data_IF_034821058339
#
_entry.id   IF_034821058339
#
_cell.length_a   1.000
_cell.length_b   1.000
_cell.length_c   1.000
_cell.angle_alpha   90.00
_cell.angle_beta   90.00
_cell.angle_gamma   90.00
#
_symmetry.space_group_name_H-M   'P 1'
#
loop_
_entity.id
_entity.type
_entity.pdbx_description
1 polymer ?
#
# COMPACT_ATOMS: atom_id res chain seq x y z
N UNK A 1 -18.03 -92.22 29.99
CA UNK A 1 -17.28 -91.73 29.26
C UNK A 1 -17.70 -89.84 29.42
N UNK A 2 -18.78 -89.98 29.70
CA UNK A 2 -19.45 -88.59 30.02
C UNK A 2 -19.00 -88.13 30.66
N UNK A 3 -18.43 -88.06 31.90
CA UNK A 3 -17.54 -86.67 32.77
C UNK A 3 -16.62 -85.84 32.09
N UNK A 4 -16.54 -86.07 31.48
CA UNK A 4 -15.07 -84.99 30.69
C UNK A 4 -15.68 -83.91 30.03
N UNK A 5 -16.78 -84.01 29.12
CA UNK A 5 -17.13 -83.06 28.53
C UNK A 5 -18.12 -81.48 28.98
N UNK A 6 -18.66 -82.14 30.19
CA UNK A 6 -19.26 -81.30 30.99
C UNK A 6 -18.39 -79.82 31.54
N UNK A 7 -17.17 -79.86 31.95
CA UNK A 7 -16.41 -79.15 31.96
C UNK A 7 -15.58 -77.98 31.09
N UNK A 8 -15.33 -78.87 30.10
CA UNK A 8 -14.98 -78.08 28.67
C UNK A 8 -16.03 -77.61 28.14
N UNK A 9 -17.37 -78.04 27.79
CA UNK A 9 -18.29 -76.74 27.54
C UNK A 9 -18.71 -75.53 28.84
N UNK A 10 -18.66 -75.69 29.53
CA UNK A 10 -18.55 -74.51 30.23
C UNK A 10 -17.62 -73.74 30.30
N UNK A 11 -15.97 -74.28 30.09
CA UNK A 11 -14.93 -73.11 29.96
C UNK A 11 -15.49 -72.58 28.53
N UNK A 12 -15.56 -73.54 27.18
CA UNK A 12 -15.93 -72.55 25.97
C UNK A 12 -16.65 -71.46 26.22
N UNK A 13 -18.10 -71.72 26.86
CA UNK A 13 -19.10 -70.84 27.05
C UNK A 13 -18.63 -69.74 27.81
N UNK A 14 -17.88 -69.78 29.05
CA UNK A 14 -17.19 -68.70 29.88
C UNK A 14 -16.01 -68.03 28.86
N UNK A 15 -15.39 -68.81 27.93
CA UNK A 15 -14.71 -68.03 26.80
C UNK A 15 -15.18 -67.33 26.11
N UNK A 16 -16.45 -67.40 25.70
CA UNK A 16 -16.92 -67.37 24.20
C UNK A 16 -17.91 -65.65 25.47
N UNK A 17 -18.88 -65.74 26.67
CA UNK A 17 -18.88 -64.60 26.99
C UNK A 17 -18.28 -63.78 27.15
N UNK A 18 -16.62 -64.12 27.61
CA UNK A 18 -16.05 -63.07 28.05
C UNK A 18 -15.49 -62.54 26.82
N UNK A 19 -15.59 -63.15 25.96
CA UNK A 19 -14.88 -62.45 24.07
C UNK A 19 -16.68 -61.21 23.68
N UNK A 20 -17.42 -61.82 23.85
CA UNK A 20 -18.33 -61.08 23.75
C UNK A 20 -18.69 -59.59 24.25
N UNK A 21 -18.45 -59.73 25.65
CA UNK A 21 -18.19 -58.38 26.71
C UNK A 21 -17.13 -57.76 26.07
N UNK A 22 -15.86 -58.39 25.84
CA UNK A 22 -14.59 -57.32 25.52
C UNK A 22 -15.23 -56.55 24.04
N UNK A 23 -15.50 -57.32 22.86
CA UNK A 23 -16.30 -57.03 22.06
C UNK A 23 -17.20 -55.89 22.38
N UNK A 24 -18.42 -55.89 22.81
CA UNK A 24 -19.32 -55.05 23.02
C UNK A 24 -18.41 -53.60 24.12
N UNK A 25 -17.45 -53.62 24.95
CA UNK A 25 -16.39 -52.54 25.64
C UNK A 25 -15.60 -51.90 24.41
N UNK A 26 -14.96 -52.56 23.46
CA UNK A 26 -14.41 -52.25 22.32
C UNK A 26 -15.44 -51.69 20.97
N UNK A 27 -16.87 -52.04 21.21
CA UNK A 27 -17.51 -50.96 20.05
C UNK A 27 -17.69 -49.94 20.53
N UNK A 28 -18.17 -50.12 22.20
CA UNK A 28 -18.27 -48.82 22.75
C UNK A 28 -17.54 -47.66 22.78
N UNK A 29 -16.32 -47.89 23.05
CA UNK A 29 -15.11 -47.01 23.21
C UNK A 29 -15.17 -46.62 21.16
N UNK A 30 -14.95 -47.28 20.40
CA UNK A 30 -15.36 -46.94 19.47
C UNK A 30 -16.35 -46.24 18.97
N UNK A 31 -17.46 -46.24 19.46
CA UNK A 31 -18.66 -45.19 19.20
C UNK A 31 -18.00 -43.60 19.96
N UNK A 32 -17.99 -43.87 20.62
CA UNK A 32 -17.37 -42.87 21.14
C UNK A 32 -16.03 -42.40 20.80
N UNK A 33 -15.25 -42.24 20.47
CA UNK A 33 -14.03 -41.71 19.72
C UNK A 33 -14.80 -41.46 18.40
N UNK A 34 -15.46 -42.21 17.70
CA UNK A 34 -16.33 -41.18 16.21
C UNK A 34 -17.03 -40.21 16.47
N UNK A 35 -18.01 -39.92 17.80
CA UNK A 35 -18.74 -38.88 18.30
C UNK A 35 -17.53 -37.61 18.46
N UNK A 36 -16.45 -38.05 19.14
CA UNK A 36 -15.81 -36.93 19.29
C UNK A 36 -14.76 -36.63 18.55
N UNK A 37 -14.32 -37.39 17.35
CA UNK A 37 -13.80 -37.38 15.91
C UNK A 37 -15.19 -36.39 15.17
N UNK A 38 -16.37 -36.45 15.20
CA UNK A 38 -17.44 -35.36 14.59
C UNK A 38 -17.45 -34.06 15.00
N UNK A 39 -17.40 -34.21 16.69
CA UNK A 39 -17.30 -33.05 17.24
C UNK A 39 -15.93 -31.96 16.34
N UNK A 40 -15.23 -32.96 17.00
CA UNK A 40 -13.52 -31.89 16.28
C UNK A 40 -13.96 -31.51 14.90
N UNK A 41 -14.17 -32.26 14.08
CA UNK A 41 -14.40 -31.96 12.99
C UNK A 41 -15.40 -30.83 12.97
N UNK A 42 -16.73 -30.48 13.50
CA UNK A 42 -17.41 -29.31 13.46
C UNK A 42 -16.48 -28.39 13.76
N UNK A 43 -16.01 -28.08 15.05
CA UNK A 43 -15.31 -27.24 15.36
C UNK A 43 -14.15 -26.61 14.28
N UNK A 44 -13.75 -27.32 13.77
CA UNK A 44 -12.73 -27.06 12.78
C UNK A 44 -13.70 -26.18 11.63
N UNK A 45 -14.45 -27.10 11.27
CA UNK A 45 -14.70 -26.38 10.04
C UNK A 45 -15.90 -24.88 10.53
N UNK A 46 -16.11 -24.76 11.93
CA UNK A 46 -16.68 -23.16 12.25
C UNK A 46 -15.61 -22.69 12.59
N UNK A 47 -14.24 -22.51 12.83
CA UNK A 47 -13.29 -21.88 13.23
C UNK A 47 -12.57 -21.38 11.59
N UNK A 48 -12.95 -22.47 10.93
CA UNK A 48 -12.07 -21.93 9.54
C UNK A 48 -13.37 -21.03 8.80
N UNK A 49 -14.58 -21.12 9.16
CA UNK A 49 -15.47 -20.03 8.70
C UNK A 49 -15.21 -18.56 9.38
N UNK A 50 -15.04 -18.52 11.11
CA UNK A 50 -14.68 -17.63 11.39
C UNK A 50 -13.51 -16.89 10.99
N UNK A 51 -12.69 -17.33 10.83
CA UNK A 51 -11.36 -17.16 10.65
C UNK A 51 -11.03 -16.94 9.25
N UNK A 52 -12.10 -16.69 7.91
CA UNK A 52 -12.26 -16.25 6.81
C UNK A 52 -13.04 -15.24 7.00
N UNK A 53 -14.10 -15.02 7.59
CA UNK A 53 -14.76 -13.60 8.21
C UNK A 53 -14.27 -12.62 8.33
N UNK A 54 -13.29 -13.01 9.83
CA UNK A 54 -12.15 -12.36 10.36
C UNK A 54 -11.19 -11.61 9.21
N UNK A 55 -10.75 -12.17 8.04
CA UNK A 55 -9.96 -12.26 6.94
C UNK A 55 -10.46 -11.19 6.13
N UNK A 56 -11.68 -11.15 5.65
CA UNK A 56 -12.43 -10.50 5.21
C UNK A 56 -12.52 -9.50 5.77
N UNK A 57 -13.06 -9.25 6.82
CA UNK A 57 -13.23 -7.85 7.57
C UNK A 57 -11.81 -6.77 7.82
N UNK A 58 -10.68 -7.47 7.90
CA UNK A 58 -9.16 -7.10 7.77
C UNK A 58 -9.54 -6.53 6.17
N UNK A 59 -9.68 -7.05 5.79
CA UNK A 59 -9.56 -6.25 4.17
C UNK A 59 -10.03 -5.42 4.11
N UNK A 60 -10.98 -5.00 4.70
CA UNK A 60 -12.16 -4.08 4.44
C UNK A 60 -11.82 -3.16 5.05
N UNK A 61 -10.98 -3.35 6.76
CA UNK A 61 -10.69 -2.24 7.42
C UNK A 61 -8.97 -1.49 6.77
N UNK A 62 -8.29 -2.35 6.05
CA UNK A 62 -7.15 -1.91 5.44
C UNK A 62 -7.36 -1.02 4.53
N UNK A 63 -8.64 -1.37 3.35
CA UNK A 63 -9.02 -0.44 2.70
C UNK A 63 -9.32 0.69 3.01
N UNK A 64 -10.17 0.64 4.00
CA UNK A 64 -10.88 2.16 4.72
C UNK A 64 -9.90 2.76 5.33
N UNK A 65 -8.64 2.61 6.43
CA UNK A 65 -7.78 2.85 6.53
C UNK A 65 -6.71 3.15 5.19
N UNK A 66 -6.92 3.34 3.98
CA UNK A 66 -5.99 3.58 3.32
C UNK A 66 -6.85 4.58 2.54
N UNK A 67 -8.23 4.54 2.27
CA UNK A 67 -8.73 5.65 2.01
C UNK A 67 -8.46 6.87 3.29
N UNK A 68 -9.11 6.73 4.27
CA UNK A 68 -8.93 7.64 5.60
C UNK A 68 -7.17 8.54 5.93
N UNK A 69 -6.26 7.54 5.44
CA UNK A 69 -4.75 8.38 5.05
C UNK A 69 -5.00 9.33 4.26
N UNK A 70 -5.79 8.90 3.00
CA UNK A 70 -5.52 9.68 1.53
C UNK A 70 -6.36 10.89 1.78
N UNK A 71 -7.35 10.81 2.45
CA UNK A 71 -8.61 12.19 3.05
C UNK A 71 -7.82 12.80 3.99
N UNK A 72 -6.83 12.23 4.91
CA UNK A 72 -6.29 13.31 5.72
C UNK A 72 -5.02 14.10 4.98
N UNK A 73 -3.99 13.62 4.28
CA UNK A 73 -3.34 13.70 3.89
C UNK A 73 -3.90 15.02 2.51
N UNK A 74 -5.05 14.67 1.91
CA UNK A 74 -5.50 15.56 1.39
C UNK A 74 -6.14 17.07 2.05
N UNK A 75 -6.86 17.02 3.35
CA UNK A 75 -6.99 18.22 4.15
C UNK A 75 -5.62 18.21 4.75
N UNK A 76 -4.52 18.30 4.89
CA UNK A 76 -3.54 18.97 5.29
C UNK A 76 -2.82 19.60 4.17
N UNK A 77 -3.07 19.40 2.88
CA UNK A 77 -2.27 20.53 2.27
C UNK A 77 -3.84 21.07 1.63
N UNK A 78 -5.02 21.13 1.88
CA UNK A 78 -5.87 22.39 1.77
C UNK A 78 -5.45 23.51 2.66
N UNK A 79 -5.00 23.11 4.21
CA UNK A 79 -5.04 23.74 5.15
C UNK A 79 -3.71 24.17 4.78
N UNK A 80 -2.73 23.90 4.43
CA UNK A 80 -1.67 24.33 4.35
C UNK A 80 -1.24 25.25 3.13
N UNK A 81 -1.92 25.20 2.27
CA UNK A 81 -2.01 26.07 1.05
C UNK A 81 -2.68 27.67 1.80
N UNK A 82 -4.06 27.15 2.18
CA UNK A 82 -4.29 28.97 2.87
C UNK A 82 -3.42 29.16 3.77
N UNK A 83 -2.77 28.64 4.36
CA UNK A 83 -1.89 29.47 5.33
C UNK A 83 -0.15 30.31 4.33
N UNK A 84 -0.16 30.18 3.41
CA UNK A 84 1.06 30.81 2.78
C UNK A 84 0.91 31.93 2.69
N UNK A 85 1.55 33.02 3.11
CA UNK A 85 1.75 34.62 3.09
C UNK A 85 3.24 35.25 2.21
N UNK A 86 3.82 34.31 2.01
CA UNK A 86 5.19 34.83 2.15
C UNK A 86 5.43 33.69 0.57
N UNK A 87 5.60 34.69 -0.57
CA UNK A 87 6.18 34.85 -2.23
C UNK A 87 8.06 34.60 -1.67
N UNK A 88 8.22 33.65 -2.11
CA UNK A 88 9.70 33.33 -2.13
C UNK A 88 10.15 33.65 -4.15
N UNK A 89 11.41 34.39 -4.15
CA UNK A 89 11.03 34.50 -5.30
C UNK A 89 13.36 34.39 -5.48
N UNK A 90 14.20 33.95 -6.80
CA UNK A 90 15.37 34.09 -6.68
C UNK A 90 15.90 32.66 -7.30
N UNK A 91 16.55 32.78 -7.78
CA UNK A 91 17.49 31.40 -8.73
C UNK A 91 18.24 30.78 -7.47
N UNK A 92 19.42 31.72 -7.08
CA UNK A 92 20.59 31.29 -6.08
C UNK A 92 19.52 31.08 -4.99
N UNK A 93 18.65 31.18 -4.67
CA UNK A 93 18.21 30.46 -3.22
C UNK A 93 17.23 29.22 -3.34
N UNK A 94 16.84 29.61 -4.65
CA UNK A 94 16.01 28.12 -5.33
C UNK A 94 17.38 26.87 -5.66
N UNK A 95 18.35 27.32 -6.37
CA UNK A 95 19.40 26.64 -6.22
C UNK A 95 19.84 25.78 -5.00
N UNK A 96 20.28 26.76 -3.55
CA UNK A 96 20.81 26.18 -2.74
C UNK A 96 19.89 25.57 -1.96
N UNK A 97 18.72 25.55 -2.36
CA UNK A 97 17.52 24.51 -1.31
C UNK A 97 17.23 23.74 -1.82
N UNK A 98 17.14 23.33 -3.30
CA UNK A 98 17.31 21.69 -3.99
C UNK A 98 18.61 21.32 -3.87
N UNK A 99 19.89 21.87 -3.37
CA UNK A 99 21.12 21.16 -3.52
C UNK A 99 21.32 20.37 -1.86
N UNK A 100 20.08 20.96 -1.10
CA UNK A 100 20.36 20.45 0.20
C UNK A 100 19.66 19.48 -0.21
N UNK A 101 18.39 19.14 -0.70
CA UNK A 101 18.02 18.00 -0.99
C UNK A 101 17.94 16.43 -1.64
N UNK A 102 18.61 17.09 -2.65
CA UNK A 102 19.30 15.82 -3.51
C UNK A 102 20.02 15.05 -3.05
N UNK A 103 20.23 14.96 -2.03
CA UNK A 103 20.89 13.82 -1.23
C UNK A 103 20.18 13.21 -0.26
N UNK A 104 19.82 13.39 0.53
CA UNK A 104 18.57 13.07 1.69
C UNK A 104 17.51 12.53 1.39
N UNK A 105 16.76 12.45 0.10
CA UNK A 105 15.32 12.32 -0.47
C UNK A 105 15.14 11.75 -1.65
N UNK A 106 14.56 9.92 -1.60
CA UNK A 106 13.54 9.40 -2.78
C UNK A 106 14.60 9.17 -3.73
N UNK A 107 14.37 8.04 -3.81
CA UNK A 107 15.52 7.48 -4.95
C UNK A 107 14.71 6.99 -5.97
N UNK A 108 14.46 7.83 -6.81
CA UNK A 108 13.50 7.65 -7.99
C UNK A 108 13.21 6.04 -8.17
N UNK A 109 12.31 5.23 -8.25
CA UNK A 109 11.82 3.98 -8.29
C UNK A 109 10.42 4.12 -9.62
N UNK A 110 10.98 3.41 -10.49
CA UNK A 110 9.58 3.42 -12.14
C UNK A 110 8.89 2.72 -11.32
N UNK A 111 7.62 3.43 -11.67
CA UNK A 111 6.10 3.01 -11.30
C UNK A 111 5.61 2.88 -10.15
N UNK A 112 6.91 3.56 -9.22
CA UNK A 112 6.48 3.42 -7.72
C UNK A 112 6.79 5.05 -7.41
N UNK A 113 8.00 5.75 -7.31
CA UNK A 113 8.17 6.78 -6.92
C UNK A 113 8.92 7.65 -8.00
N UNK A 114 8.26 7.63 -9.40
CA UNK A 114 8.75 8.26 -10.68
C UNK A 114 8.68 9.64 -10.67
N UNK A 115 8.52 10.33 -12.18
CA UNK A 115 8.65 11.81 -12.39
C UNK A 115 7.24 12.61 -11.85
N UNK A 116 6.00 11.90 -10.82
CA UNK A 116 5.19 12.14 -11.04
C UNK A 116 4.65 12.35 -9.38
N UNK A 117 5.32 11.35 -9.02
CA UNK A 117 5.40 11.29 -7.12
C UNK A 117 6.58 12.19 -6.58
N UNK A 118 7.30 12.04 -7.51
CA UNK A 118 8.78 13.16 -7.35
C UNK A 118 8.45 14.97 -7.33
N UNK A 119 7.29 15.30 -8.17
CA UNK A 119 7.10 16.34 -9.06
C UNK A 119 6.09 16.66 -7.80
N UNK A 120 5.16 16.28 -7.21
CA UNK A 120 4.11 16.10 -6.39
C UNK A 120 4.93 16.64 -4.71
N UNK A 121 5.66 15.30 -4.74
CA UNK A 121 6.59 15.90 -3.42
C UNK A 121 7.70 17.13 -3.34
N UNK A 122 8.17 17.26 -4.40
CA UNK A 122 9.33 18.72 -4.52
C UNK A 122 8.32 19.90 -4.43
N UNK A 123 7.04 19.53 -4.84
CA UNK A 123 6.17 20.76 -5.03
C UNK A 123 5.58 21.22 -4.41
N UNK A 124 5.17 20.68 -3.39
CA UNK A 124 4.96 19.73 -1.55
C UNK A 124 5.84 20.85 -0.77
N UNK A 125 7.12 20.39 -0.77
CA UNK A 125 8.44 21.12 -0.40
C UNK A 125 8.62 22.68 -0.36
N UNK A 126 8.31 23.00 -1.90
CA UNK A 126 9.03 24.10 -2.29
C UNK A 126 7.48 25.02 -1.98
N UNK A 127 6.68 24.70 -1.33
CA UNK A 127 5.40 25.40 -1.23
C UNK A 127 5.49 25.82 0.18
N UNK A 128 6.27 24.44 0.94
CA UNK A 128 6.76 24.73 2.30
C UNK A 128 7.34 26.01 2.20
N UNK A 129 8.37 26.38 1.80
CA UNK A 129 9.07 27.17 1.95
C UNK A 129 8.93 28.63 0.74
N UNK A 130 7.88 28.73 0.82
CA UNK A 130 7.05 29.88 0.02
C UNK A 130 7.44 30.27 -1.32
N UNK A 131 7.67 29.10 -2.21
CA UNK A 131 7.81 29.33 -3.68
C UNK A 131 6.61 29.17 -4.19
N UNK A 132 6.41 29.81 -5.51
CA UNK A 132 5.03 29.65 -6.04
C UNK A 132 5.46 28.53 -7.34
N UNK A 133 4.47 27.68 -7.24
CA UNK A 133 5.25 26.06 -8.12
C UNK A 133 4.16 25.94 -8.69
N UNK A 134 4.05 24.90 -9.95
CA UNK A 134 3.28 24.73 -10.89
C UNK A 134 3.77 23.52 -11.51
N UNK A 135 3.26 22.47 -10.92
CA UNK A 135 3.33 20.85 -11.71
C UNK A 135 2.66 21.05 -13.01
N UNK A 136 3.90 20.12 -13.91
CA UNK A 136 3.17 20.51 -15.53
C UNK A 136 3.64 18.69 -15.93
N UNK A 137 3.35 18.27 -17.37
CA UNK A 137 3.37 16.84 -17.77
C UNK A 137 2.53 17.13 -18.99
N UNK A 138 3.73 16.48 -19.91
CA UNK A 138 4.04 16.32 -21.21
C UNK A 138 4.73 15.36 -21.52
N UNK A 139 4.94 15.54 -23.10
CA UNK A 139 6.15 14.60 -23.51
C UNK A 139 7.29 14.69 -22.84
N UNK A 140 8.19 13.96 -22.88
CA UNK A 140 9.50 14.25 -21.87
C UNK A 140 10.62 15.23 -22.72
N UNK A 141 11.01 16.55 -22.10
CA UNK A 141 12.03 17.11 -22.63
C UNK A 141 13.14 16.55 -23.54
N UNK A 142 13.71 15.37 -23.05
CA UNK A 142 15.19 14.64 -23.18
C UNK A 142 14.85 13.49 -23.81
N UNK A 143 13.56 12.61 -23.74
CA UNK A 143 13.64 11.50 -23.86
C UNK A 143 12.12 10.86 -24.49
N UNK A 144 11.79 9.69 -24.82
CA UNK A 144 10.55 8.90 -24.55
C UNK A 144 9.89 8.49 -23.67
N UNK A 145 8.30 8.86 -24.30
CA UNK A 145 7.39 8.85 -22.87
C UNK A 145 6.84 10.30 -22.47
N UNK A 146 5.71 9.90 -21.49
CA UNK A 146 5.46 11.04 -20.32
C UNK A 146 6.51 11.33 -19.38
N UNK A 147 6.05 12.94 -19.12
CA UNK A 147 6.91 13.45 -18.22
C UNK A 147 6.42 14.11 -17.00
N UNK A 148 6.91 14.34 -15.86
CA UNK A 148 6.35 15.45 -14.84
C UNK A 148 7.24 15.94 -14.42
N UNK A 149 7.47 17.82 -14.40
CA UNK A 149 8.53 18.32 -14.11
C UNK A 149 7.43 19.84 -12.98
N UNK A 150 8.27 20.29 -12.75
CA UNK A 150 7.93 21.72 -12.19
C UNK A 150 8.40 22.62 -12.61
N UNK A 151 7.35 23.86 -12.74
CA UNK A 151 7.87 25.36 -13.09
C UNK A 151 7.79 26.59 -11.98
N UNK A 152 8.64 26.70 -11.43
CA UNK A 152 8.90 27.37 -10.10
C UNK A 152 8.49 29.15 -10.29
N UNK A 153 8.39 29.76 -9.66
CA UNK A 153 8.86 31.13 -10.01
C UNK A 153 9.31 31.52 -9.66
N UNK A 154 10.32 32.54 -10.22
CA UNK A 154 12.06 32.83 -9.50
C UNK A 154 11.82 34.95 -9.64
N UNK A 155 11.13 34.85 -10.08
CA UNK A 155 10.59 36.50 -10.11
C UNK A 155 9.35 36.41 -10.37
N UNK A 156 8.51 37.88 -10.24
CA UNK A 156 7.66 38.66 -10.67
C UNK A 156 6.50 37.99 -11.83
N UNK A 157 7.31 37.50 -12.75
CA UNK A 157 7.04 37.32 -14.22
C UNK A 157 7.68 36.38 -15.17
N UNK A 158 8.75 35.54 -13.99
CA UNK A 158 9.44 34.39 -14.91
C UNK A 158 9.17 32.87 -13.96
N UNK A 159 9.24 32.02 -14.30
CA UNK A 159 9.46 30.70 -13.58
C UNK A 159 11.04 30.17 -14.83
N UNK A 160 11.27 29.19 -13.67
CA UNK A 160 12.40 28.37 -14.07
C UNK A 160 12.28 26.95 -14.06
N UNK A 161 12.04 26.24 -15.12
CA UNK A 161 11.96 24.73 -14.81
C UNK A 161 12.71 24.11 -13.67
N UNK A 162 12.31 23.09 -13.22
CA UNK A 162 12.73 22.51 -12.20
C UNK A 162 12.16 20.68 -12.51
N UNK A 163 13.63 20.18 -12.70
CA UNK A 163 13.51 18.61 -13.21
C UNK A 163 13.77 17.78 -11.91
N UNK A 164 12.37 17.39 -11.59
CA UNK A 164 12.31 16.76 -10.34
C UNK A 164 13.13 15.74 -9.99
N UNK A 165 12.69 15.01 -10.96
CA UNK A 165 13.99 13.44 -10.71
C UNK A 165 15.60 13.63 -10.23
N UNK A 166 15.88 14.57 -10.60
CA UNK A 166 17.25 15.09 -9.89
C UNK A 166 17.97 16.40 -9.34
N UNK A 167 16.06 16.87 -8.68
CA UNK A 167 16.46 18.29 -8.27
C UNK A 167 17.33 19.18 -8.70
N UNK A 168 17.16 19.60 -9.93
CA UNK A 168 17.67 19.85 -10.62
C UNK A 168 16.68 21.70 -11.01
N UNK A 169 17.66 22.61 -10.92
CA UNK A 169 17.13 23.97 -12.00
C UNK A 169 17.55 23.69 -13.79
N UNK A 170 16.22 23.53 -14.50
CA UNK A 170 17.11 23.85 -15.61
C UNK A 170 17.55 25.22 -16.32
N UNK A 171 18.84 25.19 -16.59
CA UNK A 171 19.04 26.47 -17.17
C UNK A 171 18.62 27.10 -18.31
N UNK A 172 18.64 28.18 -18.83
CA UNK A 172 18.10 28.38 -19.99
C UNK A 172 19.39 28.37 -21.08
N UNK A 173 20.66 27.79 -20.52
CA UNK A 173 22.11 27.49 -20.98
C UNK A 173 21.45 26.25 -21.46
N UNK A 174 21.20 25.32 -21.01
CA UNK A 174 20.78 23.78 -21.31
C UNK A 174 19.68 23.86 -23.09
N UNK A 175 19.96 22.71 -23.57
CA UNK A 175 19.67 22.88 -24.58
C UNK A 175 18.44 22.15 -24.87
N UNK A 176 17.88 21.96 -24.10
CA UNK A 176 16.39 21.17 -23.62
C UNK A 176 15.66 22.41 -22.99
N UNK A 177 16.23 23.80 -22.44
CA UNK A 177 14.97 24.47 -21.82
C UNK A 177 13.74 24.81 -22.53
N UNK A 178 13.60 24.87 -23.68
CA UNK A 178 12.65 25.47 -24.28
C UNK A 178 11.71 24.34 -24.12
N UNK A 179 12.25 23.06 -24.24
CA UNK A 179 10.98 22.23 -24.60
C UNK A 179 10.58 21.81 -23.01
N UNK A 180 11.16 22.33 -22.15
CA UNK A 180 10.44 22.31 -20.89
C UNK A 180 8.97 23.34 -20.38
N UNK A 181 8.62 24.22 -21.30
CA UNK A 181 7.68 24.59 -21.31
C UNK A 181 6.48 24.38 -22.33
N UNK A 182 6.86 23.50 -22.93
CA UNK A 182 6.06 22.78 -24.21
C UNK A 182 5.29 21.52 -23.01
N UNK A 183 3.74 21.59 -22.57
CA UNK A 183 3.37 20.36 -21.44
C UNK A 183 2.10 20.27 -21.90
N UNK A 184 1.65 19.01 -21.66
CA UNK A 184 0.14 19.40 -21.87
C UNK A 184 -1.04 19.41 -20.41
N UNK A 185 -0.19 19.28 -19.38
CA UNK A 185 -1.22 19.99 -18.56
C UNK A 185 -0.34 20.47 -17.97
N UNK A 186 -1.12 21.56 -16.55
CA UNK A 186 -0.68 22.11 -15.69
C UNK A 186 -1.82 21.95 -14.90
N UNK A 187 -0.65 22.07 -13.19
CA UNK A 187 -1.68 21.76 -12.40
C UNK A 187 -1.30 23.00 -11.39
N UNK A 188 -1.66 23.97 -10.67
CA UNK A 188 -1.89 25.04 -9.94
C UNK A 188 -1.46 24.90 -8.86
N UNK A 189 -1.59 23.66 -8.37
CA UNK A 189 -1.16 22.76 -6.99
C UNK A 189 -1.35 21.07 -7.11
N UNK A 190 -0.89 20.57 -6.28
CA UNK A 190 -0.69 18.96 -5.93
C UNK A 190 -2.65 18.44 -5.76
N UNK A 191 -3.54 19.24 -5.18
CA UNK A 191 -4.88 18.59 -5.31
C UNK A 191 -5.29 18.63 -6.77
N UNK A 192 -5.06 19.34 -7.40
CA UNK A 192 -5.34 19.76 -8.95
C UNK A 192 -5.19 18.36 -10.09
N UNK A 193 -3.55 18.23 -9.49
CA UNK A 193 -2.72 17.16 -9.81
C UNK A 193 -3.24 15.59 -9.62
N UNK A 194 -4.08 15.45 -8.47
CA UNK A 194 -4.79 14.38 -7.76
C UNK A 194 -6.05 13.98 -8.30
N UNK A 195 -6.65 15.24 -8.32
CA UNK A 195 -7.98 15.25 -8.86
C UNK A 195 -7.85 14.66 -10.79
N UNK A 196 -6.97 14.37 -11.48
CA UNK A 196 -6.57 14.21 -12.62
C UNK A 196 -6.18 13.04 -12.35
N UNK A 197 -4.96 12.23 -11.70
CA UNK A 197 -4.50 10.97 -11.26
C UNK A 197 -4.43 10.84 -10.50
N UNK A 198 -4.91 10.63 -9.70
CA UNK A 198 -5.03 9.58 -8.05
C UNK A 198 -3.82 9.03 -7.55
N UNK A 199 -3.61 7.90 -8.28
CA UNK A 199 -2.48 6.96 -8.15
C UNK A 199 -0.97 7.59 -8.56
N UNK A 200 -1.15 8.51 -9.86
CA UNK A 200 0.17 8.89 -10.41
C UNK A 200 0.78 10.48 -8.92
N UNK A 201 0.41 10.45 -8.84
CA UNK A 201 0.78 12.22 -7.58
C UNK A 201 0.70 12.04 -6.29
N UNK A 202 0.44 10.71 -5.57
CA UNK A 202 0.46 10.48 -4.64
C UNK A 202 1.20 10.29 -3.69
N UNK A 203 2.37 10.51 -3.90
CA UNK A 203 3.89 10.18 -3.23
C UNK A 203 4.23 9.84 -1.90
N UNK A 204 2.66 10.25 -0.85
CA UNK A 204 2.93 9.04 0.39
C UNK A 204 2.14 8.09 0.38
N UNK A 205 2.38 7.35 -0.66
CA UNK A 205 2.18 5.98 -0.41
C UNK A 205 3.42 5.21 -0.46
N UNK A 206 4.35 5.75 -0.56
CA UNK A 206 5.54 4.49 -0.71
C UNK A 206 6.60 5.62 0.53
#
# INVERSE_FOLDING_TARGET
MEKVYIPIIVIVFIACVFTIVQWQVADSQLQECEAEAQSLTSAVEWLQTVTAQQQEEIESKDIQNSNLEYEVERVKFQFYYASLTKQRYGVSDLEEYLNRWQWTEGVYVADEFDCSEMSAYLEWKLENEGYNTVIVTGDSPFGVGKHAWLLVQTSTEGYMPVESTTYSIVYWSDIYFDDYFVYDYEFENIQEALDYSPNEFDWWSY
#
